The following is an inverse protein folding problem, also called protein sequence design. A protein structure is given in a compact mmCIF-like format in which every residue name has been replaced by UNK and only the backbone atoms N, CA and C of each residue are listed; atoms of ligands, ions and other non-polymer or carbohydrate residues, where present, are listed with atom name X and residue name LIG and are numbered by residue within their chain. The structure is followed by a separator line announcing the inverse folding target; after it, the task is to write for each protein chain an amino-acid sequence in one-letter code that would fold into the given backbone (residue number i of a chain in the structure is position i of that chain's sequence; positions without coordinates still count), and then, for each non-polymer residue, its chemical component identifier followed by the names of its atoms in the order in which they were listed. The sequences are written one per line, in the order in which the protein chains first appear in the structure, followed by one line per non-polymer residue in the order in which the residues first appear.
data_IF_815534814991
#
_entry.id   IF_815534814991
#
_cell.length_a   1.000
_cell.length_b   1.000
_cell.length_c   1.000
_cell.angle_alpha   90.00
_cell.angle_beta   90.00
_cell.angle_gamma   90.00
#
_symmetry.space_group_name_H-M   'P 1'
#
loop_
_entity.id
_entity.type
_entity.pdbx_description
1 polymer ?
#
# COMPACT_ATOMS: atom_id res chain seq x y z
N UNK A 1 1.65 -52.05 -31.61
CA UNK A 1 0.85 -50.92 -31.79
C UNK A 1 0.42 -51.02 -30.26
N UNK A 2 0.36 -50.08 -28.82
CA UNK A 2 0.12 -49.54 -27.82
C UNK A 2 0.88 -48.40 -27.80
N UNK A 3 -0.19 -47.40 -28.34
CA UNK A 3 -0.28 -45.83 -27.66
C UNK A 3 -0.84 -46.51 -25.87
N UNK A 4 -0.67 -45.58 -25.32
CA UNK A 4 -0.34 -44.11 -24.66
C UNK A 4 0.34 -44.39 -23.15
N UNK A 5 1.30 -43.36 -22.88
CA UNK A 5 1.53 -42.67 -21.84
C UNK A 5 1.26 -41.42 -20.91
N UNK A 6 1.08 -41.32 -19.57
CA UNK A 6 0.93 -40.35 -18.76
C UNK A 6 -0.01 -39.82 -18.64
N UNK A 7 -1.04 -40.30 -17.76
CA UNK A 7 -2.16 -39.06 -16.78
C UNK A 7 -0.91 -37.81 -16.72
N UNK A 8 -1.57 -37.32 -17.33
CA UNK A 8 -0.97 -35.51 -17.06
C UNK A 8 -1.72 -35.17 -15.68
N UNK A 9 -0.82 -34.20 -14.32
CA UNK A 9 -0.91 -34.14 -13.31
C UNK A 9 -1.61 -32.75 -14.01
N UNK A 10 -2.89 -32.61 -13.49
CA UNK A 10 -3.93 -31.61 -13.70
C UNK A 10 -3.26 -30.39 -12.64
N UNK A 11 -3.14 -29.34 -13.07
CA UNK A 11 -2.12 -28.52 -12.20
C UNK A 11 -3.03 -28.08 -11.61
N UNK A 12 -3.57 -27.86 -10.26
CA UNK A 12 -3.79 -26.88 -9.33
C UNK A 12 -3.54 -25.98 -8.80
N UNK A 13 -4.92 -24.72 -9.58
CA UNK A 13 -4.81 -23.69 -9.38
C UNK A 13 -4.42 -23.47 -8.10
N UNK A 14 -3.33 -22.82 -7.67
CA UNK A 14 -2.86 -22.53 -6.36
C UNK A 14 -3.75 -20.69 -5.87
N UNK A 15 -4.87 -20.80 -5.81
CA UNK A 15 -5.53 -19.78 -5.20
C UNK A 15 -5.22 -19.30 -3.94
N UNK A 16 -4.19 -19.80 -3.30
CA UNK A 16 -3.47 -19.33 -2.04
C UNK A 16 -2.74 -18.63 -2.09
N UNK A 17 -2.47 -17.59 -2.70
CA UNK A 17 -1.79 -16.20 -2.76
C UNK A 17 -2.60 -15.09 -2.56
N UNK A 18 -3.90 -14.98 -2.89
CA UNK A 18 -4.30 -13.69 -2.72
C UNK A 18 -5.29 -13.47 -1.60
N UNK A 19 -5.56 -14.69 -0.82
CA UNK A 19 -6.20 -14.41 0.69
C UNK A 19 -5.15 -14.40 1.68
N UNK A 20 -3.82 -14.93 1.41
CA UNK A 20 -2.65 -14.51 1.91
C UNK A 20 -2.57 -12.69 1.99
N UNK A 21 -2.29 -12.63 0.80
CA UNK A 21 -1.46 -10.97 0.55
C UNK A 21 -2.96 -10.42 1.18
N UNK A 22 -3.86 -10.51 1.12
CA UNK A 22 -4.80 -9.66 2.17
C UNK A 22 -5.44 -9.96 3.27
N UNK A 23 -4.72 -10.76 3.76
CA UNK A 23 -4.52 -10.85 5.14
C UNK A 23 -3.60 -9.79 5.79
N UNK A 24 -2.34 -9.78 5.53
CA UNK A 24 -1.41 -9.14 5.96
C UNK A 24 -1.39 -7.53 5.36
N UNK A 25 -2.26 -7.28 4.43
CA UNK A 25 -2.87 -5.81 3.87
C UNK A 25 -3.68 -5.29 5.31
N UNK A 26 -5.14 -6.36 5.10
CA UNK A 26 -5.71 -5.79 6.80
C UNK A 26 -4.86 -6.13 8.02
N UNK A 27 -4.13 -6.73 8.35
CA UNK A 27 -2.95 -6.59 9.56
C UNK A 27 -2.48 -5.08 9.74
N UNK A 28 -1.40 -4.97 8.53
CA UNK A 28 -0.95 -3.82 8.46
C UNK A 28 -1.99 -2.45 8.38
N UNK A 29 -2.65 -2.42 7.48
CA UNK A 29 -3.62 -1.53 7.51
C UNK A 29 -4.26 -1.16 9.23
N UNK A 30 -4.68 -2.18 10.01
CA UNK A 30 -4.99 -2.34 11.38
C UNK A 30 -4.34 -1.66 12.18
N UNK A 31 -2.91 -2.20 12.25
CA UNK A 31 -1.83 -1.58 12.86
C UNK A 31 -1.71 -0.35 12.52
N UNK A 32 -1.57 0.58 11.32
CA UNK A 32 -1.56 1.68 10.96
C UNK A 32 -2.27 2.92 11.11
N UNK A 33 -3.96 1.98 11.38
CA UNK A 33 -5.08 2.63 12.22
C UNK A 33 -5.09 2.96 13.41
N UNK A 34 -4.28 1.85 14.17
CA UNK A 34 -4.58 2.07 15.98
C UNK A 34 -3.61 3.26 16.00
N UNK A 35 -2.14 3.14 15.14
CA UNK A 35 -1.26 4.16 15.37
C UNK A 35 -1.90 5.42 15.39
N UNK A 36 -2.63 6.00 14.29
CA UNK A 36 -3.14 6.89 14.08
C UNK A 36 -4.15 7.46 15.33
N UNK A 37 -4.60 6.55 15.59
CA UNK A 37 -6.27 7.16 16.57
C UNK A 37 -5.08 7.45 18.27
N UNK A 38 -4.75 6.43 18.39
CA UNK A 38 -3.86 6.69 19.60
C UNK A 38 -2.92 8.03 19.10
N UNK A 39 -2.21 8.61 18.47
CA UNK A 39 -1.97 10.02 17.96
C UNK A 39 -2.71 10.86 17.84
N UNK A 40 -4.11 10.66 17.39
CA UNK A 40 -5.41 11.68 17.49
C UNK A 40 -5.66 11.62 18.96
N UNK A 41 -5.96 10.57 19.66
CA UNK A 41 -6.39 10.73 21.35
C UNK A 41 -5.15 11.85 21.61
N UNK A 42 -3.80 11.22 21.68
CA UNK A 42 -3.20 11.99 22.88
C UNK A 42 -2.74 13.42 22.44
N UNK A 43 -3.10 13.79 20.70
CA UNK A 43 -2.30 14.99 21.03
C UNK A 43 -3.56 15.64 20.26
N UNK A 44 -4.59 16.10 21.08
CA UNK A 44 -5.72 17.26 21.16
C UNK A 44 -5.17 18.34 21.52
N UNK A 45 -4.04 18.38 21.87
CA UNK A 45 -4.05 20.05 22.29
C UNK A 45 -3.42 21.01 21.22
N UNK A 46 -3.70 21.82 21.45
CA UNK A 46 -3.75 23.16 20.08
C UNK A 46 -2.12 23.99 20.17
N UNK A 47 -1.50 23.82 19.59
CA UNK A 47 0.11 24.40 19.53
C UNK A 47 -0.41 25.59 18.28
N UNK A 48 0.38 27.10 18.36
CA UNK A 48 0.26 27.66 17.86
C UNK A 48 1.69 27.58 16.80
N UNK A 49 1.34 27.10 15.51
CA UNK A 49 2.40 27.41 14.68
C UNK A 49 2.21 27.93 13.79
N UNK A 50 3.84 28.39 13.86
CA UNK A 50 4.31 29.40 12.76
C UNK A 50 4.87 29.42 11.73
N UNK A 51 4.86 29.98 10.66
CA UNK A 51 4.80 29.42 9.22
C UNK A 51 5.26 30.49 8.55
N UNK A 52 6.57 31.17 8.47
CA UNK A 52 6.67 32.01 7.80
C UNK A 52 5.95 33.19 8.00
N UNK A 53 4.89 34.25 7.46
CA UNK A 53 3.69 35.20 8.25
C UNK A 53 2.98 34.32 8.50
N UNK A 54 2.29 33.63 8.14
CA UNK A 54 0.88 32.91 8.42
C UNK A 54 1.30 31.68 9.79
N UNK A 55 0.14 32.63 10.61
CA UNK A 55 -0.28 32.03 11.82
C UNK A 55 -1.46 30.99 11.79
N UNK A 56 -1.22 29.83 11.98
CA UNK A 56 -2.16 28.38 12.16
C UNK A 56 -1.99 28.21 13.55
N UNK A 57 -3.46 27.74 14.14
CA UNK A 57 -3.97 27.17 15.34
C UNK A 57 -4.20 25.94 15.27
N UNK A 58 -3.79 24.79 14.89
CA UNK A 58 -4.08 23.48 14.81
C UNK A 58 -3.62 23.05 15.73
N UNK A 59 -4.21 21.84 16.13
CA UNK A 59 -4.01 20.76 17.01
C UNK A 59 -2.75 20.03 16.77
N UNK A 60 -2.03 20.00 17.18
CA UNK A 60 -0.33 19.35 16.49
C UNK A 60 -0.16 17.98 16.10
N UNK A 61 -1.44 17.44 16.50
CA UNK A 61 -2.07 16.20 16.21
C UNK A 61 -2.79 16.26 14.79
N UNK A 62 -3.00 16.70 14.49
CA UNK A 62 -3.99 17.23 13.38
C UNK A 62 -2.51 17.71 12.14
N UNK A 63 -1.63 18.29 12.44
CA UNK A 63 -0.66 18.65 11.68
C UNK A 63 0.37 17.37 11.10
N UNK A 64 1.26 16.63 12.71
CA UNK A 64 1.67 15.49 12.25
C UNK A 64 0.70 14.08 11.29
N UNK A 65 -0.53 13.97 11.56
CA UNK A 65 -1.58 13.11 11.04
C UNK A 65 -1.18 13.45 9.90
N UNK A 66 -1.78 15.27 9.07
CA UNK A 66 -1.22 15.29 7.22
C UNK A 66 0.11 15.12 6.70
N UNK A 67 0.70 15.08 7.63
CA UNK A 67 2.51 14.86 7.17
C UNK A 67 2.62 13.73 7.00
N UNK A 68 2.38 12.55 7.89
CA UNK A 68 2.00 11.44 7.99
C UNK A 68 1.06 10.76 6.48
N UNK A 69 -0.14 11.28 6.02
CA UNK A 69 -0.88 10.98 5.08
C UNK A 69 0.11 11.15 3.89
N UNK A 70 0.77 12.55 3.72
CA UNK A 70 1.35 13.26 2.65
C UNK A 70 2.61 12.16 2.23
N UNK A 71 3.33 11.89 3.08
CA UNK A 71 3.89 10.79 2.85
C UNK A 71 3.46 9.54 2.92
N UNK A 72 2.74 8.95 2.98
CA UNK A 72 1.88 7.36 2.46
C UNK A 72 1.20 7.88 1.56
N UNK A 73 0.68 8.37 0.79
CA UNK A 73 0.17 9.38 -0.53
C UNK A 73 1.60 8.96 -1.27
N UNK A 74 2.52 9.67 -1.60
CA UNK A 74 3.80 9.89 -2.16
C UNK A 74 4.14 8.05 -2.14
N UNK A 75 4.35 7.75 -1.06
CA UNK A 75 4.67 6.47 -1.23
C UNK A 75 3.96 5.56 -2.09
N UNK A 76 2.52 5.76 -1.91
CA UNK A 76 1.64 4.81 -2.29
C UNK A 76 1.78 5.41 -4.40
N UNK A 77 2.21 6.26 -4.63
CA UNK A 77 2.21 7.10 -5.60
C UNK A 77 3.25 6.54 -6.74
N UNK A 78 4.25 5.97 -5.91
CA UNK A 78 5.60 5.86 -5.88
C UNK A 78 5.71 4.32 -6.44
N UNK A 79 4.83 3.55 -5.77
CA UNK A 79 4.71 2.21 -5.79
C UNK A 79 3.57 1.78 -6.85
N UNK A 80 2.47 2.81 -7.16
CA UNK A 80 1.36 2.52 -8.08
C UNK A 80 3.03 2.69 -9.25
N UNK A 81 3.41 3.27 -9.82
CA UNK A 81 4.04 3.83 -10.83
C UNK A 81 4.93 2.65 -11.07
N UNK A 82 5.53 1.79 -10.04
CA UNK A 82 6.44 1.56 -10.51
C UNK A 82 5.90 0.03 -11.21
N UNK A 83 4.61 -0.09 -10.27
CA UNK A 83 4.05 -1.17 -10.96
C UNK A 83 3.26 -1.32 -12.19
N UNK A 84 3.16 -0.42 -12.51
CA UNK A 84 2.59 0.12 -14.07
C UNK A 84 3.78 0.23 -15.16
N UNK A 85 4.84 0.67 -14.60
CA UNK A 85 6.31 0.65 -15.43
C UNK A 85 6.74 -1.11 -15.72
N UNK A 86 6.51 -2.02 -14.69
CA UNK A 86 6.79 -3.49 -14.54
C UNK A 86 6.06 -3.70 -15.83
N UNK A 87 4.13 -3.76 -15.55
CA UNK A 87 3.02 -4.43 -16.31
C UNK A 87 3.70 -3.81 -17.86
N UNK A 88 3.93 -1.93 -18.09
CA UNK A 88 4.13 -1.77 -19.49
C UNK A 88 5.46 -2.29 -20.11
N UNK A 89 6.49 -2.40 -19.20
CA UNK A 89 7.84 -3.34 -20.07
C UNK A 89 7.61 -4.70 -20.27
N UNK A 90 6.63 -5.71 -19.14
CA UNK A 90 6.62 -6.88 -19.78
C UNK A 90 5.89 -6.44 -20.55
N UNK A 91 4.84 -6.22 -20.91
CA UNK A 91 4.03 -5.82 -22.20
C UNK A 91 4.43 -5.87 -23.34
N UNK A 92 5.27 -5.31 -23.35
CA UNK A 92 6.60 -4.81 -24.72
C UNK A 92 7.15 -5.71 -25.37
N UNK A 93 7.90 -6.45 -24.02
CA UNK A 93 8.49 -8.03 -24.14
C UNK A 93 7.72 -8.61 -24.84
N UNK A 94 6.29 -8.91 -24.55
CA UNK A 94 5.47 -9.96 -25.17
C UNK A 94 5.33 -9.69 -26.55
N UNK A 95 4.90 -8.32 -27.24
CA UNK A 95 4.68 -8.10 -28.38
C UNK A 95 5.85 -7.63 -29.93
N UNK A 96 7.18 -8.04 -28.78
CA UNK A 96 8.46 -7.98 -29.80
C UNK A 96 8.96 -9.76 -29.94
N UNK A 97 8.27 -10.53 -29.49
CA UNK A 97 8.10 -11.87 -29.68
C UNK A 97 7.17 -12.30 -31.06
#
# INVERSE_FOLDING_TARGET
MSTEPRVSPEPSSRSFTRLAAAWWALVVGLVILIVLLIFVAQNTESVAVHFLVFRWNLPVGVGYLLSAVAGATTTVLVGAARIIQLRRAAKRQLRGL
#
